data_IF_692995098771
#
_entry.id   IF_692995098771
#
_cell.length_a   1.000
_cell.length_b   1.000
_cell.length_c   1.000
_cell.angle_alpha   90.00
_cell.angle_beta   90.00
_cell.angle_gamma   90.00
#
_symmetry.space_group_name_H-M   'P 1'
#
loop_
_entity.id
_entity.type
_entity.pdbx_description
1 polymer ?
#
# COMPACT_ATOMS: atom_id res chain seq x y z
N UNK A 1 69.01 49.09 -33.43
CA UNK A 1 70.58 48.37 -33.90
C UNK A 1 70.37 46.83 -33.06
N UNK A 2 69.59 46.02 -33.87
CA UNK A 2 70.26 44.85 -34.70
C UNK A 2 70.92 43.97 -33.23
N UNK A 3 70.61 42.66 -33.46
CA UNK A 3 69.87 41.77 -34.88
C UNK A 3 69.43 40.04 -33.80
N UNK A 4 68.08 39.59 -34.37
CA UNK A 4 67.68 38.57 -34.74
C UNK A 4 68.57 37.72 -34.64
N UNK A 5 67.39 36.29 -34.23
CA UNK A 5 66.91 34.78 -34.93
C UNK A 5 66.34 34.22 -34.04
N UNK A 6 65.34 33.93 -34.21
CA UNK A 6 64.69 32.73 -35.29
C UNK A 6 64.92 31.25 -34.51
N UNK A 7 63.86 30.26 -34.14
CA UNK A 7 63.41 29.89 -34.50
C UNK A 7 61.79 29.11 -34.01
N UNK A 8 61.10 28.69 -35.38
CA UNK A 8 60.03 28.23 -35.23
C UNK A 8 60.04 26.26 -34.93
N UNK A 9 59.44 25.80 -33.51
CA UNK A 9 59.07 24.67 -34.15
C UNK A 9 58.14 23.75 -32.84
N UNK A 10 57.18 23.92 -33.12
CA UNK A 10 55.61 22.96 -33.06
C UNK A 10 55.82 22.10 -31.65
N UNK A 11 54.81 22.55 -30.40
CA UNK A 11 54.94 21.04 -29.78
C UNK A 11 54.01 20.15 -30.02
N UNK A 12 54.49 18.51 -29.64
CA UNK A 12 53.40 17.71 -30.00
C UNK A 12 52.91 17.38 -28.70
N UNK A 13 51.09 17.30 -28.98
CA UNK A 13 50.77 16.72 -28.18
C UNK A 13 50.38 15.50 -27.22
N UNK A 14 50.83 16.29 -25.86
CA UNK A 14 51.21 14.76 -24.51
C UNK A 14 50.01 14.05 -25.00
N UNK A 15 50.41 12.67 -24.48
CA UNK A 15 49.57 11.23 -24.42
C UNK A 15 48.27 11.72 -23.20
N UNK A 16 47.42 11.42 -23.20
CA UNK A 16 46.38 11.48 -21.75
C UNK A 16 46.59 10.18 -21.35
N UNK A 17 47.15 10.29 -19.81
CA UNK A 17 47.13 9.38 -18.66
C UNK A 17 45.61 8.62 -18.58
N UNK A 18 45.23 7.88 -18.65
CA UNK A 18 44.13 7.46 -18.01
C UNK A 18 44.25 7.94 -16.95
N UNK A 19 42.67 8.52 -16.20
CA UNK A 19 42.05 8.58 -14.94
C UNK A 19 41.69 7.21 -14.66
N UNK A 20 42.54 6.42 -13.63
CA UNK A 20 41.68 5.41 -12.82
C UNK A 20 40.21 6.29 -12.30
N UNK A 21 39.08 5.29 -12.87
CA UNK A 21 37.92 5.87 -12.84
C UNK A 21 37.90 5.21 -11.30
N UNK A 22 37.88 5.58 -10.21
CA UNK A 22 36.91 5.47 -9.00
C UNK A 22 35.74 5.54 -9.12
N UNK A 23 34.66 4.01 -9.45
CA UNK A 23 33.47 3.88 -9.54
C UNK A 23 33.35 3.89 -7.82
N UNK A 24 32.83 5.18 -7.51
CA UNK A 24 32.20 5.51 -6.68
C UNK A 24 30.83 5.39 -6.71
N UNK A 25 30.50 3.70 -6.83
CA UNK A 25 28.84 3.31 -6.55
C UNK A 25 28.65 3.41 -4.93
N UNK A 26 28.17 4.73 -4.58
CA UNK A 26 27.31 5.39 -3.66
C UNK A 26 27.26 4.21 -2.72
N UNK A 27 27.75 4.31 -1.76
CA UNK A 27 27.49 3.74 -0.48
C UNK A 27 26.11 4.41 0.07
N UNK A 28 25.17 5.20 -0.55
CA UNK A 28 23.55 5.90 0.19
C UNK A 28 23.10 4.35 -0.70
N UNK A 29 21.85 4.24 0.61
CA UNK A 29 20.79 3.22 0.41
C UNK A 29 20.14 3.82 -0.77
N UNK A 30 19.98 3.12 -1.94
CA UNK A 30 18.62 3.54 -2.82
C UNK A 30 17.47 4.34 -2.17
N UNK A 31 17.55 5.71 -2.35
CA UNK A 31 16.10 6.31 -1.74
C UNK A 31 14.45 5.19 -2.07
N UNK A 32 14.52 4.78 -1.13
CA UNK A 32 12.76 3.61 -1.38
C UNK A 32 12.13 4.86 -1.70
N UNK A 33 12.00 4.36 -3.45
CA UNK A 33 10.78 4.98 -3.75
C UNK A 33 9.38 4.93 -3.28
N UNK A 34 7.98 6.13 -3.08
CA UNK A 34 7.24 5.56 -2.10
C UNK A 34 6.24 4.87 -2.80
N UNK A 35 5.86 3.72 -2.28
CA UNK A 35 4.94 2.78 -2.90
C UNK A 35 4.14 3.08 -4.05
N UNK A 36 3.47 2.70 -5.01
CA UNK A 36 2.79 3.47 -6.04
C UNK A 36 1.78 2.31 -6.87
N UNK A 37 0.18 2.52 -6.64
CA UNK A 37 -0.38 1.97 -6.99
C UNK A 37 -0.20 0.79 -8.35
N UNK A 38 -0.83 -0.11 -8.80
CA UNK A 38 -0.96 -0.86 -9.14
C UNK A 38 0.74 -1.92 -9.81
N UNK A 39 1.76 -1.16 -8.89
CA UNK A 39 3.37 -1.79 -9.09
C UNK A 39 3.51 -2.73 -7.71
N UNK A 40 4.44 -3.77 -7.86
CA UNK A 40 4.90 -4.89 -6.57
C UNK A 40 4.63 -4.26 -5.23
N UNK A 41 3.98 -4.65 -4.08
CA UNK A 41 4.55 -4.34 -3.32
C UNK A 41 5.52 -4.01 -2.47
N UNK A 42 6.55 -3.23 -2.04
CA UNK A 42 7.59 -3.84 -1.33
C UNK A 42 7.75 -4.95 -0.25
N UNK A 43 8.57 -5.78 -0.79
CA UNK A 43 8.53 -7.22 0.09
C UNK A 43 9.43 -6.89 1.42
N UNK A 44 8.82 -7.82 2.27
CA UNK A 44 9.54 -7.87 3.37
C UNK A 44 9.42 -9.71 4.03
N UNK A 45 10.18 -9.86 5.01
CA UNK A 45 10.25 -10.57 5.96
C UNK A 45 10.65 -10.26 7.63
N UNK A 46 9.36 -10.84 8.22
CA UNK A 46 9.65 -10.15 9.73
C UNK A 46 8.93 -10.69 10.95
N UNK A 47 9.12 -10.33 12.14
CA UNK A 47 8.72 -11.33 13.22
C UNK A 47 7.09 -10.50 13.27
N UNK A 48 6.40 -11.43 14.01
CA UNK A 48 5.06 -11.12 14.25
C UNK A 48 5.11 -11.69 16.02
N UNK A 49 3.37 -11.39 16.07
CA UNK A 49 3.11 -11.81 17.22
C UNK A 49 2.46 -13.71 17.17
N UNK A 50 2.46 -13.94 15.69
CA UNK A 50 2.20 -15.03 15.85
C UNK A 50 3.01 -15.79 14.55
N UNK A 51 4.57 -15.69 14.74
CA UNK A 51 5.84 -16.14 13.84
C UNK A 51 5.79 -15.26 13.28
N UNK A 52 6.93 -16.19 12.47
CA UNK A 52 7.81 -15.38 11.04
C UNK A 52 6.75 -14.90 10.00
N UNK A 53 6.67 -13.82 9.67
CA UNK A 53 5.49 -13.49 8.12
C UNK A 53 6.61 -13.15 7.21
N UNK A 54 6.21 -13.81 5.91
CA UNK A 54 7.00 -12.75 4.77
C UNK A 54 5.64 -12.43 3.67
N UNK A 55 6.07 -11.36 2.73
CA UNK A 55 4.52 -10.88 1.63
C UNK A 55 4.12 -11.84 1.00
N UNK A 56 5.21 -12.81 0.80
CA UNK A 56 4.75 -13.73 -0.13
C UNK A 56 3.74 -15.59 0.43
N UNK A 57 3.55 -15.20 1.73
CA UNK A 57 2.82 -15.80 2.39
C UNK A 57 1.27 -15.58 2.13
N UNK A 58 0.72 -14.10 2.01
CA UNK A 58 -0.43 -14.16 1.22
C UNK A 58 -0.71 -14.07 -0.04
N UNK A 59 0.55 -14.64 -1.15
CA UNK A 59 0.17 -14.66 -2.30
C UNK A 59 -1.38 -15.61 -2.77
N UNK A 60 -2.04 -14.92 -3.49
CA UNK A 60 -3.41 -15.27 -3.97
C UNK A 60 -4.69 -14.91 -3.12
N UNK A 61 -4.37 -14.17 -1.65
CA UNK A 61 -5.21 -13.61 -0.96
C UNK A 61 -5.25 -11.96 -0.79
N UNK A 62 -5.94 -11.29 -0.91
CA UNK A 62 -5.87 -10.22 -0.50
C UNK A 62 -5.50 -9.55 0.92
N UNK A 63 -4.31 -8.33 1.41
CA UNK A 63 -3.61 -8.51 2.38
C UNK A 63 -4.09 -7.01 2.77
N UNK A 64 -4.64 -6.75 3.72
CA UNK A 64 -4.66 -5.13 4.40
C UNK A 64 -3.38 -5.40 5.38
N UNK A 65 -2.28 -4.80 5.23
CA UNK A 65 -1.27 -4.21 5.98
C UNK A 65 -1.65 -2.75 6.51
N UNK A 66 -1.42 -2.70 7.85
CA UNK A 66 -1.53 -1.30 8.47
C UNK A 66 -0.79 -1.06 9.78
N UNK A 67 -0.07 -0.09 9.38
CA UNK A 67 0.88 0.40 10.93
C UNK A 67 0.15 1.70 12.04
N UNK A 68 0.22 0.84 13.11
CA UNK A 68 0.33 2.24 13.99
C UNK A 68 1.09 2.68 14.56
N UNK A 69 0.82 3.64 15.81
CA UNK A 69 2.19 4.67 16.12
C UNK A 69 2.85 3.71 17.66
N UNK A 70 1.85 3.38 17.95
CA UNK A 70 2.84 2.59 19.39
C UNK A 70 2.13 2.17 19.93
N UNK A 71 2.34 0.80 20.53
CA UNK A 71 1.37 0.06 21.53
C UNK A 71 0.90 0.80 22.49
N UNK A 72 0.16 0.23 23.19
CA UNK A 72 -0.22 0.62 24.62
C UNK A 72 -1.18 2.67 24.38
N UNK A 73 -1.38 3.12 23.46
CA UNK A 73 -1.92 4.20 22.72
C UNK A 73 -3.49 4.01 23.31
N UNK A 74 -4.50 4.87 23.13
CA UNK A 74 -5.29 4.78 23.28
C UNK A 74 -6.36 4.78 21.92
N UNK A 75 -5.99 5.62 20.71
CA UNK A 75 -6.37 5.58 19.35
C UNK A 75 -6.24 4.27 18.87
N UNK A 76 -4.83 3.68 18.64
CA UNK A 76 -4.39 2.37 18.23
C UNK A 76 -5.24 1.09 19.10
N UNK A 77 -5.53 1.26 20.38
CA UNK A 77 -6.50 0.13 21.02
C UNK A 77 -7.86 0.21 19.93
N UNK A 78 -8.41 1.13 20.17
CA UNK A 78 -9.92 1.45 19.51
C UNK A 78 -9.86 0.88 18.06
N UNK A 79 -8.52 0.88 17.49
CA UNK A 79 -8.51 0.62 15.87
C UNK A 79 -8.30 -1.41 15.98
N UNK A 80 -7.20 -1.49 16.90
CA UNK A 80 -7.15 -3.15 16.78
C UNK A 80 -8.67 -3.52 17.36
N UNK A 81 -9.57 -3.08 18.36
CA UNK A 81 -10.70 -3.54 18.69
C UNK A 81 -11.95 -3.54 17.50
N UNK A 82 -11.60 -3.11 16.76
CA UNK A 82 -12.69 -2.47 15.77
C UNK A 82 -12.07 -3.52 14.68
N UNK A 83 -10.68 -3.66 13.56
CA UNK A 83 -10.56 -5.07 12.96
C UNK A 83 -10.70 -5.78 13.56
N UNK A 84 -10.38 -6.34 15.08
CA UNK A 84 -10.62 -7.41 15.16
C UNK A 84 -12.07 -8.12 15.45
N UNK A 85 -13.23 -6.94 15.36
CA UNK A 85 -14.83 -7.33 15.47
C UNK A 85 -15.04 -7.39 14.06
N UNK A 86 -14.15 -6.71 12.93
CA UNK A 86 -14.57 -6.66 11.47
C UNK A 86 -13.52 -8.13 10.60
N UNK A 87 -13.06 -8.96 11.57
CA UNK A 87 -11.97 -9.83 11.22
C UNK A 87 -12.89 -11.06 10.56
N UNK A 88 -13.69 -11.55 10.63
CA UNK A 88 -14.39 -12.51 10.32
C UNK A 88 -15.30 -11.98 9.01
N UNK A 89 -15.39 -10.85 8.73
CA UNK A 89 -15.63 -10.10 7.11
C UNK A 89 -14.93 -9.56 6.54
N UNK A 90 -13.27 -9.47 6.92
CA UNK A 90 -12.27 -9.55 5.95
C UNK A 90 -11.86 -11.20 5.35
N UNK A 91 -11.97 -12.41 6.28
CA UNK A 91 -11.87 -13.03 6.01
C UNK A 91 -12.88 -13.91 5.29
N UNK A 92 -14.17 -13.54 5.41
CA UNK A 92 -15.09 -14.13 4.59
C UNK A 92 -14.90 -13.71 3.06
N UNK A 93 -14.25 -12.93 2.66
CA UNK A 93 -13.92 -12.21 1.56
C UNK A 93 -12.58 -12.30 0.88
N UNK A 94 -11.67 -13.50 1.96
CA UNK A 94 -10.25 -13.91 1.52
C UNK A 94 -9.75 -12.41 1.34
N UNK A 95 -9.56 -11.78 2.19
CA UNK A 95 -8.52 -10.92 3.02
C UNK A 95 -8.06 -11.04 4.50
N UNK A 96 -6.80 -11.12 4.37
CA UNK A 96 -5.88 -10.97 5.38
C UNK A 96 -5.47 -9.76 5.88
N UNK A 97 -5.38 -9.53 7.58
CA UNK A 97 -5.01 -8.53 8.39
C UNK A 97 -3.54 -8.97 9.03
N UNK A 98 -2.65 -7.16 8.34
CA UNK A 98 -1.41 -7.38 8.95
C UNK A 98 -1.29 -6.44 9.76
N UNK A 99 -0.92 -5.90 11.69
CA UNK A 99 -0.52 -4.79 11.80
C UNK A 99 0.85 -4.48 12.04
N UNK A 100 1.25 -3.74 12.15
CA UNK A 100 2.62 -3.35 12.19
C UNK A 100 2.95 -1.90 13.32
N UNK A 101 3.65 -1.76 14.15
CA UNK A 101 4.56 -0.53 14.39
C UNK A 101 5.99 -0.88 14.60
N UNK A 102 6.32 -0.28 15.08
CA UNK A 102 8.30 0.00 15.82
C UNK A 102 8.19 -0.65 16.85
N UNK A 103 7.36 -1.11 17.85
CA UNK A 103 7.77 -1.58 19.40
C UNK A 103 7.78 -3.34 19.00
N UNK A 104 8.93 -3.74 19.76
CA UNK A 104 9.13 -5.38 20.21
C UNK A 104 7.75 -6.03 20.39
N UNK A 105 8.07 -7.52 19.96
CA UNK A 105 7.08 -8.40 20.02
C UNK A 105 6.82 -9.02 21.12
N UNK A 106 7.48 -8.63 22.28
CA UNK A 106 7.26 -8.56 23.99
C UNK A 106 5.95 -7.41 23.91
N UNK A 107 6.64 -6.31 23.27
CA UNK A 107 5.04 -5.27 23.89
C UNK A 107 3.87 -5.69 23.03
N UNK A 108 4.09 -6.03 22.27
CA UNK A 108 3.19 -6.94 20.87
C UNK A 108 1.84 -7.61 21.83
N UNK A 109 2.61 -8.55 22.57
CA UNK A 109 1.95 -9.65 23.25
C UNK A 109 1.30 -9.39 24.41
N UNK A 110 2.35 -8.47 24.92
CA UNK A 110 1.69 -7.83 26.03
C UNK A 110 0.57 -6.91 25.63
N UNK A 111 0.20 -6.37 25.01
CA UNK A 111 -0.69 -5.04 24.40
C UNK A 111 -1.71 -5.99 24.11
N UNK A 112 -1.34 -7.32 23.31
CA UNK A 112 -2.95 -7.38 23.01
C UNK A 112 -3.57 -8.96 24.30
N UNK A 113 -2.62 -9.35 25.07
CA UNK A 113 -3.34 -9.63 26.62
C UNK A 113 -4.09 -8.63 27.02
N UNK A 114 -3.85 -7.20 27.30
CA UNK A 114 -3.84 -6.92 27.95
C UNK A 114 -5.44 -6.07 27.15
N UNK A 115 -5.71 -6.48 25.98
CA UNK A 115 -6.77 -5.64 24.78
C UNK A 115 -7.82 -6.96 25.56
N UNK A 116 -7.37 -8.33 25.38
CA UNK A 116 -7.98 -9.24 26.04
C UNK A 116 -8.91 -8.85 27.61
N UNK A 117 -7.69 -8.77 28.50
CA UNK A 117 -8.37 -8.60 29.82
C UNK A 117 -8.82 -7.26 30.00
N UNK A 118 -8.77 -6.22 29.71
CA UNK A 118 -9.68 -5.04 29.80
C UNK A 118 -10.85 -4.73 29.01
N UNK A 119 -10.97 -5.40 27.57
CA UNK A 119 -11.97 -5.04 27.16
C UNK A 119 -12.81 -6.17 26.33
N UNK A 120 -12.37 -7.83 27.11
CA UNK A 120 -12.95 -8.72 26.33
C UNK A 120 -12.75 -8.97 24.79
N UNK A 121 -11.72 -8.63 24.23
CA UNK A 121 -11.50 -8.85 23.00
C UNK A 121 -10.01 -9.15 22.13
N UNK A 122 -10.29 -10.76 21.79
CA UNK A 122 -8.81 -10.90 21.36
C UNK A 122 -8.63 -10.41 19.60
N UNK A 123 -7.07 -10.30 19.85
CA UNK A 123 -6.53 -9.70 18.29
C UNK A 123 -6.41 -11.05 17.45
N UNK A 124 -7.24 -11.32 16.59
CA UNK A 124 -6.98 -12.73 15.65
C UNK A 124 -5.53 -12.66 14.87
N UNK A 125 -5.05 -11.57 14.38
CA UNK A 125 -4.25 -11.21 13.44
C UNK A 125 -2.67 -10.55 13.98
N UNK A 126 -1.71 -11.42 13.18
CA UNK A 126 -0.53 -10.99 13.44
C UNK A 126 -0.34 -9.63 13.75
N UNK A 127 1.37 -9.05 14.35
CA UNK A 127 1.37 -8.07 14.24
C UNK A 127 2.71 -7.89 13.92
N UNK A 128 3.39 -6.78 13.17
CA UNK A 128 4.77 -7.24 12.66
C UNK A 128 5.74 -6.34 13.57
N UNK A 129 6.96 -6.75 14.46
CA UNK A 129 7.73 -6.10 15.04
C UNK A 129 8.53 -5.50 13.83
N UNK A 130 8.68 -4.24 13.69
CA UNK A 130 9.78 -3.53 12.46
C UNK A 130 10.70 -2.69 13.83
N UNK A 131 11.72 -3.11 14.70
CA UNK A 131 12.38 -2.24 15.40
C UNK A 131 13.58 -1.72 14.58
N UNK A 132 13.73 -1.89 13.25
CA UNK A 132 14.74 -1.58 12.59
C UNK A 132 14.27 -0.67 11.40
N UNK A 133 12.79 -0.27 11.21
CA UNK A 133 11.84 0.83 10.42
C UNK A 133 11.81 -0.14 9.04
N UNK A 134 12.73 -1.08 8.91
CA UNK A 134 12.72 -1.40 7.38
C UNK A 134 11.51 -1.78 6.57
N UNK A 135 10.44 -2.09 7.21
CA UNK A 135 9.15 -2.07 6.52
C UNK A 135 8.34 -1.16 6.60
N UNK A 136 8.71 0.13 7.32
CA UNK A 136 8.04 0.73 8.07
C UNK A 136 8.39 2.31 6.93
N UNK A 137 10.03 2.20 6.58
CA UNK A 137 10.17 2.90 5.51
C UNK A 137 10.00 2.91 4.06
N UNK A 138 10.28 1.44 3.77
CA UNK A 138 9.78 0.76 2.60
C UNK A 138 8.75 1.37 1.90
N UNK A 139 7.64 1.17 2.62
CA UNK A 139 6.01 1.66 2.75
C UNK A 139 5.52 3.33 2.99
N UNK A 140 6.52 3.91 3.19
CA UNK A 140 6.64 4.99 3.58
C UNK A 140 5.82 5.51 5.10
N UNK A 141 5.76 4.64 5.35
CA UNK A 141 5.14 4.78 7.17
C UNK A 141 5.77 5.73 8.04
N UNK A 142 7.39 6.20 7.89
CA UNK A 142 7.31 7.09 8.43
C UNK A 142 8.15 8.24 7.83
N UNK A 143 6.71 9.56 8.33
CA UNK A 143 6.71 10.35 7.11
C UNK A 143 7.69 12.05 8.45
N UNK A 144 8.58 12.08 7.23
CA UNK A 144 8.88 13.49 8.06
C UNK A 144 8.01 14.73 8.15
N UNK A 145 8.23 15.16 9.25
CA UNK A 145 7.53 16.18 10.21
C UNK A 145 6.22 15.46 10.76
N UNK A 146 5.79 14.40 10.79
CA UNK A 146 4.83 13.86 11.62
C UNK A 146 5.67 12.94 13.02
N UNK A 147 6.79 12.15 12.81
CA UNK A 147 7.49 11.77 13.74
C UNK A 147 8.52 10.80 12.94
N UNK A 148 10.08 10.78 13.20
CA UNK A 148 10.93 9.82 12.77
C UNK A 148 11.51 8.34 13.86
N UNK A 149 10.22 8.52 14.87
CA UNK A 149 10.11 7.34 15.79
C UNK A 149 9.06 6.29 15.75
N UNK A 150 8.57 6.63 14.99
CA UNK A 150 7.13 6.23 15.01
C UNK A 150 6.42 6.16 13.29
N UNK A 151 5.86 4.77 13.11
CA UNK A 151 5.04 5.17 11.91
C UNK A 151 3.79 6.05 12.27
N UNK A 152 3.27 6.56 11.19
CA UNK A 152 2.00 7.11 10.99
C UNK A 152 0.84 5.87 11.22
N UNK A 153 -0.30 6.20 10.75
CA UNK A 153 -1.59 5.31 10.36
C UNK A 153 -1.47 5.38 9.24
N UNK A 154 -0.76 4.38 8.47
CA UNK A 154 -0.89 3.80 7.13
C UNK A 154 -1.80 2.74 6.99
N UNK A 155 -2.46 2.35 5.59
CA UNK A 155 -2.77 1.17 5.65
C UNK A 155 -2.76 0.60 3.72
N UNK A 156 -2.22 -0.85 3.47
CA UNK A 156 -2.07 -0.93 2.16
C UNK A 156 -3.42 -1.56 1.97
N UNK A 157 -3.77 -1.77 0.71
CA UNK A 157 -4.64 -2.99 0.28
C UNK A 157 -3.59 -3.41 -0.87
N UNK A 158 -3.19 -5.13 -0.37
CA UNK A 158 -2.29 -5.33 -1.80
C UNK A 158 -2.92 -6.42 -2.31
N UNK A 159 -3.38 -6.88 -3.33
CA UNK A 159 -3.99 -8.05 -3.85
C UNK A 159 -3.55 -9.15 -4.15
N UNK A 160 -4.32 -10.57 -4.95
CA UNK A 160 -3.95 -11.61 -4.98
C UNK A 160 -2.66 -11.80 -5.76
N UNK A 161 -2.30 -11.06 -6.54
CA UNK A 161 -0.48 -10.84 -7.25
C UNK A 161 0.45 -10.33 -6.24
N UNK A 162 0.34 -9.39 -5.25
CA UNK A 162 1.28 -8.92 -4.20
C UNK A 162 1.58 -7.55 -4.69
N UNK A 163 0.22 -6.86 -5.57
CA UNK A 163 0.31 -5.04 -6.38
C UNK A 163 -0.36 -4.52 -5.04
N UNK A 164 -0.11 -3.28 -5.12
CA UNK A 164 -0.58 -1.88 -4.08
C UNK A 164 -1.60 -1.48 -4.61
N UNK A 165 -2.94 -1.80 -4.02
CA UNK A 165 -4.15 -1.55 -4.95
C UNK A 165 -5.00 -0.10 -4.13
N UNK A 166 -4.94 0.62 -2.69
CA UNK A 166 -5.03 1.42 -2.29
C UNK A 166 -4.08 1.90 -1.25
N UNK A 167 -3.77 2.87 -1.05
CA UNK A 167 -3.22 3.67 0.23
C UNK A 167 -3.79 4.73 0.86
N UNK A 168 -3.86 4.61 2.40
CA UNK A 168 -4.30 5.61 3.26
C UNK A 168 -3.48 5.95 4.21
N UNK A 169 -3.16 7.47 4.28
CA UNK A 169 -2.28 7.89 5.33
C UNK A 169 -3.09 8.65 5.81
N UNK A 170 -2.94 8.46 7.53
CA UNK A 170 -4.04 9.21 8.33
C UNK A 170 -2.98 9.75 9.53
N UNK A 171 -2.83 10.82 10.27
CA UNK A 171 -1.98 11.52 11.12
C UNK A 171 -2.24 10.88 12.13
N UNK A 172 -1.33 11.07 13.39
CA UNK A 172 -1.48 10.26 14.64
C UNK A 172 -2.46 10.19 15.36
N UNK A 173 -3.05 11.56 15.30
CA UNK A 173 -4.14 11.75 15.79
C UNK A 173 -5.67 11.23 15.42
N UNK A 174 -5.83 10.49 14.46
CA UNK A 174 -7.25 10.55 14.14
C UNK A 174 -6.83 8.84 13.59
N UNK A 175 -8.09 8.57 14.59
CA UNK A 175 -8.51 6.87 13.78
C UNK A 175 -9.27 6.76 12.73
N UNK A 176 -8.33 5.47 11.98
CA UNK A 176 -9.19 5.21 10.75
C UNK A 176 -10.77 4.60 10.57
N UNK A 177 -11.47 4.77 10.13
CA UNK A 177 -12.60 3.78 9.34
C UNK A 177 -12.50 2.29 8.62
N UNK A 178 -12.46 1.42 9.96
CA UNK A 178 -12.08 -0.01 9.45
C UNK A 178 -13.63 -0.45 8.64
N UNK A 179 -14.48 -0.11 8.62
CA UNK A 179 -15.62 -0.09 7.92
C UNK A 179 -15.58 0.57 6.51
N UNK A 180 -14.61 1.27 6.18
CA UNK A 180 -13.96 2.45 4.93
C UNK A 180 -13.13 0.92 4.53
N UNK A 181 -12.30 0.93 5.03
CA UNK A 181 -10.90 -0.19 4.32
C UNK A 181 -11.68 -1.11 4.05
N UNK A 182 -13.09 -1.87 4.70
CA UNK A 182 -13.58 -3.58 4.12
C UNK A 182 -14.53 -3.17 2.82
N UNK A 183 -14.67 -1.72 2.86
CA UNK A 183 -15.55 -1.72 1.55
C UNK A 183 -14.82 -1.57 0.29
N UNK A 184 -13.82 -0.76 0.46
CA UNK A 184 -12.44 -0.86 -0.35
C UNK A 184 -12.47 -2.02 -1.10
N UNK A 185 -12.04 -2.60 -0.11
CA UNK A 185 -11.33 -4.06 -0.86
C UNK A 185 -12.81 -5.03 -1.57
N UNK A 186 -14.10 -4.82 -0.92
CA UNK A 186 -14.75 -5.52 -1.74
C UNK A 186 -15.53 -5.09 -3.13
N UNK A 187 -14.90 -3.33 -3.30
CA UNK A 187 -15.12 -2.75 -4.45
C UNK A 187 -14.01 -3.32 -5.42
N UNK A 188 -12.48 -3.15 -4.54
CA UNK A 188 -11.36 -3.41 -5.65
C UNK A 188 -11.85 -4.70 -6.32
N UNK A 189 -12.43 -5.95 -4.96
CA UNK A 189 -12.47 -7.60 -5.14
C UNK A 189 -13.54 -7.67 -7.05
N UNK A 190 -14.96 -6.36 -6.60
CA UNK A 190 -15.54 -6.71 -7.24
C UNK A 190 -15.57 -5.80 -8.86
N UNK A 191 -14.59 -5.08 -9.10
CA UNK A 191 -13.52 -4.51 -10.09
C UNK A 191 -13.15 -5.52 -10.70
N UNK A 192 -12.54 -6.34 -10.17
CA UNK A 192 -11.33 -7.26 -10.16
C UNK A 192 -12.10 -8.18 -11.35
N UNK A 193 -13.26 -8.53 -10.40
CA UNK A 193 -13.95 -9.67 -10.84
C UNK A 193 -15.09 -9.85 -12.14
N UNK A 194 -15.38 -8.60 -12.18
CA UNK A 194 -16.64 -8.32 -12.83
C UNK A 194 -15.94 -7.09 -14.01
N UNK A 195 -15.15 -6.85 -13.79
CA UNK A 195 -14.35 -5.85 -14.90
C UNK A 195 -15.13 -4.97 -15.21
N UNK A 196 -15.44 -4.00 -14.00
CA UNK A 196 -16.29 -3.23 -13.43
C UNK A 196 -15.45 -1.94 -13.14
N UNK A 197 -16.10 -0.54 -12.76
CA UNK A 197 -15.88 0.36 -12.21
C UNK A 197 -17.01 0.61 -11.05
N UNK A 198 -16.44 0.99 -9.53
CA UNK A 198 -17.71 1.12 -8.31
C UNK A 198 -17.88 3.20 -8.48
N UNK A 199 -19.02 3.41 -8.35
CA UNK A 199 -18.89 5.01 -8.52
C UNK A 199 -18.82 5.30 -6.80
N UNK A 200 -19.09 6.85 -6.18
CA UNK A 200 -18.94 7.00 -5.35
C UNK A 200 -19.59 6.70 -4.23
N UNK A 201 -18.83 6.17 -3.44
CA UNK A 201 -19.35 5.47 -2.26
C UNK A 201 -20.05 4.07 -2.63
N UNK A 202 -19.80 3.24 -3.35
CA UNK A 202 -20.84 1.97 -3.52
C UNK A 202 -20.26 1.08 -2.57
N UNK A 203 -21.52 0.27 -2.18
CA UNK A 203 -21.51 -1.05 -1.73
C UNK A 203 -21.86 -2.22 -2.30
N UNK A 204 -21.42 -2.77 -1.74
CA UNK A 204 -22.43 -4.45 -2.25
C UNK A 204 -23.51 -4.44 -2.82
N UNK A 205 -23.90 -4.93 -3.72
CA UNK A 205 -25.20 -4.69 -4.04
C UNK A 205 -25.58 -3.44 -4.94
N UNK A 206 -25.08 -2.61 -4.72
CA UNK A 206 -25.23 -1.06 -5.28
C UNK A 206 -25.21 -1.65 -6.97
N UNK A 207 -25.35 -0.65 -7.78
CA UNK A 207 -24.97 -0.30 -9.37
C UNK A 207 -23.80 -0.07 -9.90
N UNK A 208 -22.75 -1.04 -10.70
CA UNK A 208 -21.59 -0.40 -11.23
C UNK A 208 -21.24 -0.02 -11.65
N UNK A 209 -20.52 1.18 -12.46
CA UNK A 209 -20.46 1.55 -13.60
C UNK A 209 -19.77 0.36 -14.60
N UNK A 210 -20.15 0.76 -15.68
CA UNK A 210 -19.92 -0.16 -17.05
C UNK A 210 -18.77 0.41 -17.49
N UNK A 211 -17.64 -0.03 -17.73
CA UNK A 211 -16.35 1.09 -18.56
C UNK A 211 -16.70 2.06 -19.80
N UNK A 212 -16.13 2.99 -19.59
CA UNK A 212 -16.53 3.72 -21.61
C UNK A 212 -16.04 3.08 -22.42
N UNK A 213 -16.80 3.40 -23.45
CA UNK A 213 -16.10 3.11 -24.62
C UNK A 213 -14.85 4.08 -24.56
N UNK A 214 -13.64 3.35 -25.75
CA UNK A 214 -12.38 3.80 -25.70
C UNK A 214 -12.01 4.07 -27.54
N UNK A 215 -13.00 3.98 -28.34
CA UNK A 215 -13.21 4.48 -29.48
C UNK A 215 -14.58 5.44 -30.01
N UNK A 216 -14.62 6.27 -30.87
CA UNK A 216 -15.85 7.04 -31.38
C UNK A 216 -16.86 5.25 -32.33
N UNK A 217 -16.30 4.87 -32.37
CA UNK A 217 -17.15 3.38 -33.18
C UNK A 217 -17.93 2.53 -31.78
N UNK A 218 -17.15 2.43 -31.09
CA UNK A 218 -17.48 1.92 -29.71
C UNK A 218 -18.82 2.78 -29.10
N UNK A 219 -18.48 4.04 -28.91
CA UNK A 219 -19.27 4.75 -28.48
C UNK A 219 -20.84 5.18 -29.24
N UNK A 220 -20.53 5.30 -30.29
CA UNK A 220 -21.81 5.15 -31.29
C UNK A 220 -22.73 3.70 -31.64
N UNK A 221 -22.01 2.70 -31.44
CA UNK A 221 -22.44 1.33 -30.90
C UNK A 221 -23.12 1.27 -29.55
N UNK A 222 -22.64 2.13 -28.89
CA UNK A 222 -23.26 2.22 -27.24
C UNK A 222 -23.98 3.80 -26.95
N UNK A 223 -25.40 3.15 -27.93
CA UNK A 223 -26.21 3.67 -28.22
C UNK A 223 -26.90 4.46 -26.60
N UNK A 224 -27.59 5.63 -26.61
CA UNK A 224 -28.75 6.40 -25.96
C UNK A 224 -29.46 5.37 -25.51
N UNK A 225 -29.93 4.46 -25.99
CA UNK A 225 -31.32 3.63 -25.71
C UNK A 225 -30.88 2.29 -25.23
N UNK A 226 -29.53 1.87 -24.74
CA UNK A 226 -29.00 1.00 -23.68
C UNK A 226 -29.84 1.48 -22.40
N UNK A 227 -30.80 0.14 -22.21
CA UNK A 227 -30.78 0.21 -20.68
C UNK A 227 -29.96 0.33 -19.43
N UNK A 228 -30.26 1.14 -18.94
CA UNK A 228 -29.07 1.81 -17.84
C UNK A 228 -27.73 2.36 -17.76
N UNK A 229 -27.98 3.00 -19.61
CA UNK A 229 -27.00 3.83 -19.76
C UNK A 229 -28.09 5.63 -19.33
N UNK A 230 -27.18 6.97 -19.23
CA UNK A 230 -27.46 7.96 -19.47
C UNK A 230 -27.08 8.63 -20.47
N UNK A 231 -25.90 8.42 -20.48
CA UNK A 231 -25.00 8.87 -21.93
C UNK A 231 -23.92 7.42 -22.29
N UNK A 232 -23.14 7.68 -23.37
CA UNK A 232 -22.48 6.62 -23.78
C UNK A 232 -21.58 5.86 -23.08
N UNK A 233 -20.63 7.27 -22.22
CA UNK A 233 -19.80 7.07 -21.37
C UNK A 233 -20.43 6.97 -19.73
N UNK A 234 -21.65 6.61 -19.60
CA UNK A 234 -22.17 6.84 -18.22
C UNK A 234 -23.47 5.78 -18.23
N UNK A 235 -23.24 4.55 -17.79
CA UNK A 235 -24.06 3.40 -17.97
C UNK A 235 -23.65 2.64 -16.87
N UNK A 236 -24.90 2.23 -16.05
CA UNK A 236 -24.57 1.23 -15.09
C UNK A 236 -24.96 -0.03 -14.51
N UNK A 237 -24.82 -0.32 -14.21
CA UNK A 237 -25.32 -2.22 -14.50
C UNK A 237 -25.34 -2.75 -12.84
N UNK A 238 -26.14 -3.73 -12.32
CA UNK A 238 -26.38 -4.77 -11.68
C UNK A 238 -25.10 -5.75 -11.92
N UNK A 239 -24.38 -6.40 -10.72
CA UNK A 239 -23.77 -7.59 -11.05
C UNK A 239 -23.69 -8.62 -10.04
N UNK A 240 -24.28 -9.53 -10.22
CA UNK A 240 -24.58 -11.10 -9.59
C UNK A 240 -23.46 -11.15 -8.56
N UNK A 241 -23.65 -12.04 -7.95
CA UNK A 241 -22.21 -11.74 -6.89
C UNK A 241 -21.58 -10.88 -6.37
N UNK A 242 -21.73 -10.07 -6.52
CA UNK A 242 -21.27 -9.38 -5.50
C UNK A 242 -20.89 -9.36 -4.32
N UNK A 243 -19.19 -9.83 -4.08
CA UNK A 243 -18.97 -10.36 -2.99
C UNK A 243 -19.62 -10.41 -1.72
N UNK A 244 -20.08 -11.28 -1.32
CA UNK A 244 -21.17 -11.32 -0.53
C UNK A 244 -21.58 -10.14 0.35
N UNK A 245 -22.33 -9.51 0.96
CA UNK A 245 -22.71 -8.31 1.85
C UNK A 245 -22.38 -9.26 2.62
N UNK A 246 -21.30 -9.51 3.74
CA UNK A 246 -21.16 -9.84 5.01
C UNK A 246 -21.36 -8.98 5.91
N UNK A 247 -22.98 -8.78 6.22
CA UNK A 247 -23.97 -7.72 7.28
C UNK A 247 -23.02 -8.49 8.60
#
# INVERSE_FOLDING_TARGET
>A
MADQNCDNNRVAPRQSSASNGHNLDSAYPKPTSFPRLNEPAPDFQAVTTQGSAKLADYLGRWLVLFSHPSDFTPVCTTEFIAFAKAHPRFQAIECDLLGLSIDSVSSHIAWVRNIKEKFDVAIPFPIIEDLTMQVAHAYGMVQPGASDTSAVRAVFVIDTESKVRAMLYYPMSNGRSVAEILRLVQALQTTDRHKVATPEGWTPGAKVMVPPPKTVAEADRRGREDAGCTDWYFCQRKVEDAVAAVR
#
